data_IF_298526043111
#
_entry.id   IF_298526043111
#
_cell.length_a   1.000
_cell.length_b   1.000
_cell.length_c   1.000
_cell.angle_alpha   90.00
_cell.angle_beta   90.00
_cell.angle_gamma   90.00
#
_symmetry.space_group_name_H-M   'P 1'
#
loop_
_entity.id
_entity.type
_entity.pdbx_description
1 polymer ?
#
# COMPACT_ATOMS: atom_id res chain seq x y z
N UNK A 1 -17.75 -11.34 1.63
CA UNK A 1 -16.96 -12.61 2.43
C UNK A 1 -17.70 -13.16 3.62
N UNK A 2 -18.34 -13.10 4.61
CA UNK A 2 -18.39 -13.49 5.53
C UNK A 2 -17.79 -13.64 6.83
N UNK A 3 -16.41 -13.10 6.59
CA UNK A 3 -15.60 -12.74 8.05
C UNK A 3 -15.37 -11.60 8.61
N UNK A 4 -15.28 -11.23 9.86
CA UNK A 4 -15.01 -10.03 10.43
C UNK A 4 -13.76 -9.36 10.57
N UNK A 5 -12.63 -10.64 9.99
CA UNK A 5 -11.19 -10.22 10.21
C UNK A 5 -10.55 -11.09 8.70
N UNK A 6 -9.43 -10.48 7.99
CA UNK A 6 -8.67 -11.15 7.17
C UNK A 6 -8.88 -12.85 7.35
N UNK A 7 -8.30 -13.18 8.41
CA UNK A 7 -8.08 -14.45 9.21
C UNK A 7 -9.17 -15.36 8.84
N UNK A 8 -10.48 -14.93 8.78
CA UNK A 8 -11.58 -15.71 9.13
C UNK A 8 -12.27 -15.64 7.19
N UNK A 9 -11.44 -14.84 6.47
CA UNK A 9 -11.92 -15.21 5.18
C UNK A 9 -11.11 -16.98 4.66
N UNK A 10 -12.59 -17.34 4.50
CA UNK A 10 -12.16 -18.87 3.23
C UNK A 10 -11.43 -18.59 1.85
N UNK A 11 -10.10 -18.62 2.13
CA UNK A 11 -8.71 -18.95 1.41
C UNK A 11 -9.78 -19.59 -0.53
N UNK A 12 -10.09 -20.65 -0.08
CA UNK A 12 -11.14 -21.34 -1.82
C UNK A 12 -12.09 -20.35 -1.77
N UNK A 13 -12.77 -19.12 -1.06
CA UNK A 13 -14.08 -18.56 -1.74
C UNK A 13 -13.60 -17.70 -3.25
N UNK A 14 -14.03 -18.06 -4.34
CA UNK A 14 -13.35 -17.99 -5.84
C UNK A 14 -13.34 -16.67 -6.26
N UNK A 15 -14.34 -15.86 -5.34
CA UNK A 15 -14.53 -14.35 -5.33
C UNK A 15 -13.74 -13.75 -4.99
N UNK A 16 -13.38 -14.38 -3.45
CA UNK A 16 -12.00 -13.79 -2.41
C UNK A 16 -10.85 -14.11 -3.59
N UNK A 17 -10.48 -15.24 -3.57
CA UNK A 17 -8.99 -15.39 -5.06
C UNK A 17 -9.66 -14.57 -6.46
N UNK A 18 -10.33 -13.89 -6.73
CA UNK A 18 -10.21 -12.87 -7.76
C UNK A 18 -9.95 -11.60 -7.74
N UNK A 19 -11.03 -11.12 -6.35
CA UNK A 19 -10.31 -9.75 -5.70
C UNK A 19 -8.61 -9.69 -5.59
N UNK A 20 -8.49 -10.85 -4.98
CA UNK A 20 -6.54 -10.54 -4.60
C UNK A 20 -5.87 -10.88 -5.87
N UNK A 21 -6.62 -11.76 -6.69
CA UNK A 21 -5.74 -11.64 -8.12
C UNK A 21 -5.65 -10.34 -8.82
N UNK A 22 -6.66 -9.54 -8.92
CA UNK A 22 -7.09 -8.22 -9.64
C UNK A 22 -6.22 -7.54 -9.09
N UNK A 23 -6.18 -7.09 -7.59
CA UNK A 23 -5.47 -6.23 -6.67
C UNK A 23 -4.06 -6.40 -6.76
N UNK A 24 -3.65 -7.58 -7.00
CA UNK A 24 -2.05 -7.92 -7.14
C UNK A 24 -1.46 -7.93 -8.76
N UNK A 25 -1.88 -7.65 -9.57
CA UNK A 25 -2.16 -7.68 -11.03
C UNK A 25 -2.18 -6.82 -11.56
N UNK A 26 -2.71 -5.83 -11.06
CA UNK A 26 -2.86 -4.17 -11.28
C UNK A 26 -1.97 -3.72 -10.60
N UNK A 27 -1.31 -4.21 -9.57
CA UNK A 27 0.17 -3.02 -9.20
C UNK A 27 0.91 -3.55 -10.55
N UNK A 28 0.95 -3.96 -11.34
CA UNK A 28 2.04 -4.28 -12.74
C UNK A 28 1.97 -3.66 -13.42
N UNK A 29 0.82 -3.03 -14.04
CA UNK A 29 0.53 -2.14 -15.16
C UNK A 29 -0.38 -1.04 -14.73
N UNK A 30 0.00 0.08 -16.01
CA UNK A 30 -0.73 1.12 -15.61
C UNK A 30 -1.96 1.63 -15.97
N UNK A 31 -2.46 2.63 -15.11
CA UNK A 31 -1.89 3.46 -14.47
C UNK A 31 -1.02 3.33 -13.16
N UNK A 32 -1.27 2.16 -12.44
CA UNK A 32 -0.55 2.15 -10.84
C UNK A 32 1.15 2.10 -10.96
N UNK A 33 1.02 0.94 -12.23
CA UNK A 33 2.68 0.76 -11.93
C UNK A 33 3.16 2.26 -12.15
N UNK A 34 2.88 2.89 -13.14
CA UNK A 34 3.70 4.21 -13.70
C UNK A 34 3.49 5.34 -12.68
N UNK A 35 2.55 5.14 -11.73
CA UNK A 35 2.13 6.42 -10.49
C UNK A 35 2.88 5.91 -9.35
N UNK A 36 3.56 5.15 -9.10
CA UNK A 36 4.34 4.70 -8.33
C UNK A 36 5.11 5.59 -7.88
N UNK A 37 5.68 6.23 -6.78
CA UNK A 37 6.68 7.74 -6.52
C UNK A 37 7.51 7.12 -5.25
N UNK A 38 8.98 7.22 -6.11
CA UNK A 38 9.84 6.72 -4.59
C UNK A 38 10.72 7.82 -4.53
N UNK A 39 11.15 8.20 -3.19
CA UNK A 39 11.62 9.23 -2.25
C UNK A 39 12.53 8.52 -1.44
N UNK A 40 12.91 9.77 -1.23
CA UNK A 40 13.87 9.65 0.02
C UNK A 40 12.66 9.61 1.27
N UNK A 41 13.17 9.13 2.71
CA UNK A 41 12.12 9.42 3.96
C UNK A 41 11.30 10.63 3.60
N UNK A 42 12.10 11.94 3.82
CA UNK A 42 11.62 12.89 3.83
C UNK A 42 10.79 13.56 3.07
N UNK A 43 10.86 12.73 1.60
CA UNK A 43 10.19 13.36 0.38
C UNK A 43 8.72 12.48 0.50
N UNK A 44 8.80 10.99 0.94
CA UNK A 44 7.40 10.62 1.78
C UNK A 44 6.98 10.76 2.56
N UNK A 45 7.58 11.68 3.79
CA UNK A 45 6.75 12.46 4.79
C UNK A 45 5.90 13.48 4.27
N UNK A 46 7.13 14.20 3.58
CA UNK A 46 6.29 15.65 2.85
C UNK A 46 4.82 15.40 1.62
N UNK A 47 4.75 14.28 1.52
CA UNK A 47 3.32 13.88 0.71
C UNK A 47 2.53 12.96 1.77
N UNK A 48 2.88 12.70 2.52
CA UNK A 48 1.98 11.55 3.19
C UNK A 48 1.72 13.09 4.40
N UNK A 49 1.99 13.96 5.05
CA UNK A 49 1.73 14.78 5.33
C UNK A 49 0.35 16.01 4.35
N UNK A 50 0.53 16.17 3.47
CA UNK A 50 -0.44 16.69 2.33
C UNK A 50 -1.50 16.19 2.37
N UNK A 51 -1.49 14.54 2.11
CA UNK A 51 -2.94 13.73 2.25
C UNK A 51 -4.07 14.58 2.28
N UNK A 52 -4.45 14.83 3.07
CA UNK A 52 -5.29 15.51 3.84
C UNK A 52 -5.86 17.07 3.11
N UNK A 53 -4.55 17.50 2.17
CA UNK A 53 -4.86 18.50 1.18
C UNK A 53 -5.71 18.59 -0.17
N UNK A 54 -4.60 17.66 0.23
CA UNK A 54 -4.82 17.15 -1.77
C UNK A 54 -6.01 16.17 -2.08
N UNK A 55 -6.29 15.69 -1.06
CA UNK A 55 -7.39 14.63 -1.56
C UNK A 55 -6.64 13.34 -1.93
N UNK A 56 -5.66 12.99 -1.73
CA UNK A 56 -5.19 11.45 -2.27
C UNK A 56 -4.78 10.84 -1.12
N UNK A 57 -4.60 9.22 -1.00
CA UNK A 57 -4.56 8.18 -0.07
C UNK A 57 -3.70 7.66 -0.85
N UNK A 58 -2.38 6.71 0.00
CA UNK A 58 -1.32 6.17 -0.93
C UNK A 58 -1.56 4.61 0.17
N UNK A 59 -0.75 3.86 -0.51
CA UNK A 59 -0.09 2.83 0.14
C UNK A 59 1.12 2.92 0.45
N UNK A 60 1.48 2.79 1.02
CA UNK A 60 3.45 2.75 1.55
C UNK A 60 4.01 1.55 1.74
N UNK A 61 5.21 1.10 0.30
CA UNK A 61 5.66 0.18 0.02
C UNK A 61 6.88 0.54 1.04
N UNK A 62 7.26 -0.63 1.76
CA UNK A 62 8.36 -0.82 2.40
C UNK A 62 9.26 -2.09 2.23
N UNK A 63 10.98 -1.86 1.94
CA UNK A 63 11.85 -3.00 1.57
C UNK A 63 12.81 -3.20 2.50
N UNK A 64 13.10 -4.35 2.16
CA UNK A 64 14.59 -4.47 2.28
C UNK A 64 15.60 -4.06 1.60
N UNK A 65 16.86 -3.40 1.93
CA UNK A 65 18.02 -3.23 0.99
C UNK A 65 18.19 -3.98 -0.22
N UNK A 66 18.19 -5.38 0.68
CA UNK A 66 18.74 -6.37 -0.37
C UNK A 66 17.82 -7.18 -1.13
N UNK A 67 16.52 -6.51 -1.12
CA UNK A 67 15.19 -7.20 -1.71
C UNK A 67 15.00 -8.52 -1.31
N UNK A 68 15.29 -8.86 -0.01
CA UNK A 68 14.97 -10.20 0.38
C UNK A 68 13.20 -10.23 0.76
N UNK A 69 12.79 -9.40 1.27
CA UNK A 69 11.35 -8.72 1.46
C UNK A 69 10.55 -7.36 1.56
N UNK A 70 8.99 -7.28 1.19
CA UNK A 70 8.99 -6.24 1.48
C UNK A 70 7.50 -6.06 2.36
N UNK A 71 6.78 -5.46 2.55
CA UNK A 71 5.33 -5.26 3.19
C UNK A 71 5.03 -3.98 2.62
N UNK A 72 3.75 -3.71 2.68
CA UNK A 72 2.56 -2.40 1.93
C UNK A 72 1.62 -2.09 3.55
N UNK A 73 1.61 -1.23 4.03
CA UNK A 73 1.13 -0.60 5.17
C UNK A 73 0.28 0.86 4.15
N UNK A 74 -0.96 1.08 5.29
CA UNK A 74 -1.72 2.30 4.62
C UNK A 74 -1.33 3.28 6.25
N UNK A 75 -0.79 4.65 5.37
CA UNK A 75 -0.72 5.79 6.21
C UNK A 75 -1.98 6.47 6.35
N UNK A 76 -2.56 6.91 7.63
CA UNK A 76 -3.62 8.05 7.80
C UNK A 76 -3.45 9.07 8.88
N UNK A 77 -2.00 9.41 9.06
CA UNK A 77 -1.86 10.75 9.51
C UNK A 77 -0.23 10.37 10.04
N UNK A 78 0.11 11.83 10.62
CA UNK A 78 1.44 11.91 10.62
C UNK A 78 1.59 12.98 12.01
N UNK A 79 2.86 12.36 13.20
CA UNK A 79 2.93 12.95 14.60
C UNK A 79 4.43 13.46 14.00
N UNK A 80 4.36 14.76 14.95
CA UNK A 80 5.69 15.38 15.04
C UNK A 80 5.64 14.92 16.59
N UNK A 81 7.20 14.21 16.82
CA UNK A 81 7.37 13.41 17.96
C UNK A 81 8.49 14.57 18.46
N UNK A 82 8.90 15.96 17.93
CA UNK A 82 9.83 16.47 18.15
C UNK A 82 11.30 16.33 18.12
N UNK A 83 12.18 17.12 18.03
CA UNK A 83 13.41 17.07 17.86
C UNK A 83 13.69 16.31 16.10
N UNK A 84 13.09 16.52 15.18
CA UNK A 84 12.99 16.32 14.19
C UNK A 84 12.97 14.66 13.67
N UNK A 85 12.22 14.20 15.02
CA UNK A 85 11.31 12.37 14.91
C UNK A 85 9.86 12.94 14.38
N UNK A 86 9.52 12.35 13.23
CA UNK A 86 8.19 12.35 12.55
C UNK A 86 7.59 10.94 13.01
N UNK A 87 5.99 10.51 13.27
CA UNK A 87 6.05 9.31 13.17
C UNK A 87 4.16 9.19 11.74
N UNK A 88 4.88 8.87 10.94
CA UNK A 88 3.81 8.34 9.94
C UNK A 88 2.68 7.15 10.77
N UNK A 89 1.67 7.30 10.91
CA UNK A 89 0.18 6.76 11.47
C UNK A 89 0.05 5.63 10.63
N UNK A 90 0.02 4.53 10.78
CA UNK A 90 -0.26 3.38 9.59
C UNK A 90 -1.11 2.69 10.38
N UNK A 91 -1.99 2.10 9.31
CA UNK A 91 -2.88 0.70 9.25
C UNK A 91 -1.98 -0.48 8.92
N UNK A 92 -2.11 -1.40 9.37
CA UNK A 92 -0.99 -2.66 9.21
C UNK A 92 -1.83 -3.72 9.35
N UNK A 93 -2.22 -4.49 8.30
CA UNK A 93 -2.95 -5.50 8.07
C UNK A 93 -2.45 -6.91 9.40
N UNK A 94 -1.36 -6.89 9.32
CA UNK A 94 -1.01 -7.73 10.53
C UNK A 94 -0.96 -7.27 11.89
N UNK A 95 -1.59 -6.17 11.98
CA UNK A 95 -1.53 -5.75 13.35
C UNK A 95 -2.98 -5.14 13.42
N UNK A 96 -4.47 -6.15 13.29
CA UNK A 96 -5.60 -5.48 12.88
C UNK A 96 -6.25 -4.76 14.74
N UNK A 97 -6.77 -3.56 14.47
CA UNK A 97 -6.97 -2.68 15.56
C UNK A 97 -5.99 -2.41 16.12
N UNK A 98 -4.77 -2.22 15.42
CA UNK A 98 -3.37 -1.24 16.13
C UNK A 98 -3.56 -0.45 14.98
N UNK A 99 -2.93 0.99 15.91
CA UNK A 99 -1.92 1.98 15.29
C UNK A 99 -0.95 1.40 15.50
N UNK A 100 -0.24 1.20 13.98
CA UNK A 100 1.29 1.33 14.01
C UNK A 100 2.18 2.50 13.49
N UNK A 101 3.49 2.66 13.79
CA UNK A 101 4.03 3.63 13.50
C UNK A 101 5.40 3.72 12.47
N UNK A 102 5.50 4.37 11.81
CA UNK A 102 6.87 4.37 10.75
C UNK A 102 7.29 5.97 11.06
N UNK A 103 8.68 5.42 11.50
CA UNK A 103 9.38 6.46 11.94
C UNK A 103 10.16 7.03 11.06
N UNK A 104 10.10 8.38 10.84
CA UNK A 104 11.50 9.13 9.52
C UNK A 104 11.96 9.98 11.03
N UNK A 105 13.27 9.94 10.76
CA UNK A 105 14.33 10.92 11.46
C UNK A 105 14.51 11.91 9.98
N UNK A 106 14.14 12.90 10.05
CA UNK A 106 15.13 14.29 9.67
C UNK A 106 15.71 14.39 9.52
N UNK A 107 16.60 14.22 10.67
CA UNK A 107 17.96 15.23 10.85
C UNK A 107 18.84 14.42 10.40
N UNK A 108 18.32 13.16 9.77
CA UNK A 108 19.61 11.61 8.92
C UNK A 108 19.03 11.42 7.57
N UNK A 109 17.25 11.59 7.68
CA UNK A 109 16.94 11.47 6.28
C UNK A 109 16.52 9.78 6.22
N UNK A 110 16.18 9.16 7.59
CA UNK A 110 16.25 7.77 7.65
C UNK A 110 14.77 7.47 7.72
N UNK A 111 14.40 5.93 7.93
CA UNK A 111 13.08 5.49 8.93
C UNK A 111 13.35 4.36 8.85
N UNK A 112 12.60 3.78 9.85
CA UNK A 112 12.00 2.37 10.34
C UNK A 112 10.77 2.49 10.85
N UNK A 113 10.83 0.74 10.06
CA UNK A 113 9.68 0.57 10.76
C UNK A 113 9.41 -1.18 10.88
N UNK A 114 8.89 -1.71 12.52
CA UNK A 114 8.95 -2.71 13.23
C UNK A 114 7.56 -3.64 12.41
N UNK A 115 8.29 -4.38 11.26
CA UNK A 115 7.28 -5.19 10.49
C UNK A 115 7.22 -6.86 11.01
N UNK A 116 5.97 -7.76 11.12
CA UNK A 116 6.28 -8.91 11.04
C UNK A 116 5.38 -9.72 10.16
N UNK A 117 5.59 -10.24 9.50
CA UNK A 117 4.19 -11.36 8.77
C UNK A 117 2.91 -11.92 9.50
N UNK A 118 3.75 -12.25 10.56
CA UNK A 118 2.78 -12.72 11.24
C UNK A 118 2.74 -12.47 12.95
N UNK A 119 2.02 -11.42 13.70
CA UNK A 119 1.82 -11.04 15.08
C UNK A 119 2.28 -11.95 16.20
N UNK A 120 2.42 -13.09 16.04
CA UNK A 120 2.57 -14.36 16.23
C UNK A 120 4.48 -14.68 16.39
N UNK A 121 4.94 -13.76 15.23
CA UNK A 121 6.58 -14.41 14.93
C UNK A 121 7.03 -13.36 15.58
N UNK A 122 8.44 -13.23 15.80
CA UNK A 122 8.96 -12.18 15.97
C UNK A 122 8.95 -10.92 14.80
N UNK A 123 9.04 -9.59 15.44
CA UNK A 123 9.08 -8.96 14.01
C UNK A 123 10.32 -8.49 13.59
N UNK A 124 10.63 -8.28 12.42
CA UNK A 124 11.69 -7.82 11.85
C UNK A 124 11.70 -6.15 11.60
N UNK A 125 12.55 -5.74 11.55
CA UNK A 125 13.18 -4.34 11.58
C UNK A 125 13.31 -4.26 9.90
N UNK A 126 12.44 -3.20 9.41
CA UNK A 126 12.69 -2.32 8.51
C UNK A 126 13.50 -1.02 8.46
N UNK A 127 14.35 -0.81 7.64
CA UNK A 127 14.95 0.38 7.67
C UNK A 127 15.67 0.93 6.55
N UNK A 128 16.36 2.45 6.62
CA UNK A 128 16.71 2.67 5.04
C UNK A 128 17.12 4.11 5.10
N UNK A 129 17.37 4.82 4.27
CA UNK A 129 18.01 6.55 4.25
C UNK A 129 18.15 6.60 3.09
N UNK A 130 18.37 7.91 2.53
CA UNK A 130 18.23 8.86 1.49
C UNK A 130 18.90 8.06 0.34
N UNK A 131 19.87 7.12 0.64
CA UNK A 131 20.42 6.51 -0.43
C UNK A 131 19.97 4.84 -1.02
N UNK A 132 18.39 4.41 -0.17
CA UNK A 132 18.60 3.48 -0.31
C UNK A 132 17.49 3.02 -0.95
N UNK A 133 16.85 3.77 -1.17
CA UNK A 133 15.02 3.95 -1.84
C UNK A 133 14.17 2.69 -1.92
N UNK A 134 14.31 2.45 -0.34
CA UNK A 134 13.29 1.63 0.28
C UNK A 134 12.05 1.82 0.83
N UNK A 135 11.92 3.27 0.60
CA UNK A 135 9.89 3.43 0.57
C UNK A 135 9.18 4.17 -0.91
N UNK A 136 7.99 3.85 -0.92
CA UNK A 136 7.14 4.15 -2.27
C UNK A 136 5.84 4.41 -1.53
N UNK A 137 5.14 5.29 -2.49
CA UNK A 137 4.28 5.69 -2.32
C UNK A 137 3.24 5.11 -3.38
N UNK A 138 2.21 4.72 -3.57
CA UNK A 138 1.31 3.93 -4.60
C UNK A 138 -0.16 4.93 -4.27
N UNK A 139 -0.20 5.70 -5.15
CA UNK A 139 -1.61 6.66 -4.65
C UNK A 139 -2.90 5.87 -5.21
N UNK A 140 -3.58 5.95 -4.29
CA UNK A 140 -5.37 5.00 -4.35
C UNK A 140 -6.20 5.58 -5.53
N UNK A 141 -5.96 6.70 -6.18
CA UNK A 141 -6.63 7.11 -7.19
C UNK A 141 -6.11 6.35 -8.24
N UNK A 142 -5.16 6.10 -8.66
CA UNK A 142 -3.96 5.64 -9.59
C UNK A 142 -4.45 3.80 -9.53
N UNK A 143 -5.10 3.28 -8.40
CA UNK A 143 -5.56 1.93 -8.16
C UNK A 143 -6.92 1.83 -8.78
N UNK A 144 -7.83 3.04 -8.10
CA UNK A 144 -9.50 3.06 -8.50
C UNK A 144 -9.38 3.25 -10.07
N UNK A 145 -8.48 3.48 -10.57
CA UNK A 145 -8.44 4.39 -12.13
C UNK A 145 -8.46 2.93 -13.36
N UNK A 146 -9.23 2.97 -14.40
CA UNK A 146 -9.37 2.28 -15.37
C UNK A 146 -7.57 1.63 -15.86
N UNK A 147 -7.24 0.12 -15.35
CA UNK A 147 -5.93 -0.23 -15.71
C UNK A 147 -5.95 -0.60 -17.23
N UNK A 148 -4.55 -0.77 -17.42
CA UNK A 148 -4.10 -1.10 -18.85
C UNK A 148 -4.77 -2.34 -18.79
N UNK A 149 -4.56 -3.33 -19.83
CA UNK A 149 -4.77 -4.71 -20.19
C UNK A 149 -3.76 -5.24 -21.01
N UNK A 150 -2.97 -5.67 -20.95
CA UNK A 150 -1.91 -5.97 -21.94
C UNK A 150 -1.89 -7.01 -23.02
N UNK A 151 -3.20 -8.01 -22.43
CA UNK A 151 -3.86 -9.51 -22.71
C UNK A 151 -4.66 -8.77 -24.00
N UNK A 152 -5.46 -7.87 -23.72
CA UNK A 152 -6.56 -7.51 -24.17
C UNK A 152 -6.33 -6.58 -25.52
N UNK A 153 -5.42 -6.35 -26.24
CA UNK A 153 -5.25 -5.32 -27.24
C UNK A 153 -4.18 -6.68 -28.09
N UNK A 154 -4.45 -7.99 -28.28
CA UNK A 154 -4.46 -8.51 -29.48
C UNK A 154 -5.37 -9.03 -30.32
N UNK A 155 -4.52 -8.63 -31.37
CA UNK A 155 -5.20 -8.72 -32.92
C UNK A 155 -6.09 -9.82 -33.17
N UNK A 156 -7.12 -10.59 -32.63
CA UNK A 156 -7.92 -11.46 -32.99
C UNK A 156 -8.59 -11.47 -32.36
N UNK A 157 -9.07 -10.47 -31.14
CA UNK A 157 -10.45 -10.70 -30.24
C UNK A 157 -11.44 -9.51 -30.32
N UNK A 158 -12.52 -10.06 -31.22
CA UNK A 158 -13.20 -8.65 -31.54
C UNK A 158 -13.46 -8.12 -29.85
N UNK A 159 -13.49 -6.49 -29.46
CA UNK A 159 -13.80 -6.10 -28.53
C UNK A 159 -15.18 -5.95 -28.05
N UNK A 160 -15.39 -7.48 -26.84
CA UNK A 160 -16.74 -7.27 -26.06
C UNK A 160 -16.10 -6.42 -25.26
N UNK A 161 -16.90 -5.14 -25.15
CA UNK A 161 -16.86 -3.65 -24.66
C UNK A 161 -16.71 -4.23 -23.02
N UNK A 162 -16.28 -5.42 -22.37
CA UNK A 162 -16.46 -5.41 -20.72
C UNK A 162 -15.63 -4.10 -20.60
N UNK A 163 -15.64 -3.14 -20.06
CA UNK A 163 -14.80 -2.41 -19.27
C UNK A 163 -15.19 -3.41 -17.62
N UNK A 164 -13.79 -4.18 -17.22
CA UNK A 164 -13.34 -4.48 -16.33
C UNK A 164 -14.25 -3.15 -14.81
N UNK A 165 -15.19 -3.18 -14.87
CA UNK A 165 -15.75 -2.14 -13.74
C UNK A 165 -14.90 -2.55 -12.49
N UNK A 166 -14.02 -1.63 -12.17
CA UNK A 166 -13.62 -2.05 -10.80
C UNK A 166 -15.21 -2.28 -9.77
N UNK A 167 -15.44 -3.25 -8.92
CA UNK A 167 -16.05 -3.41 -8.17
C UNK A 167 -16.35 -2.13 -7.75
N UNK A 168 -18.06 -1.83 -7.53
CA UNK A 168 -18.53 -0.81 -6.77
C UNK A 168 -18.39 -1.09 -5.32
N UNK A 169 -18.01 -0.72 -4.13
CA UNK A 169 -17.21 -0.77 -3.55
C UNK A 169 -18.32 0.15 -2.57
N UNK A 170 -19.71 -0.06 -2.65
CA UNK A 170 -20.35 0.84 -1.78
C UNK A 170 -19.59 1.22 -0.46
N UNK A 171 -19.57 2.69 -0.28
CA UNK A 171 -18.64 3.00 0.70
C UNK A 171 -18.99 3.47 2.57
N UNK A 172 -19.20 1.59 2.61
CA UNK A 172 -19.29 0.82 3.94
C UNK A 172 -18.52 0.31 4.36
N UNK A 173 -17.05 -0.29 3.08
CA UNK A 173 -16.74 -1.57 3.42
C UNK A 173 -14.75 -1.41 3.15
N UNK A 174 -14.90 -0.04 3.15
CA UNK A 174 -13.48 0.61 3.17
C UNK A 174 -12.59 0.25 4.04
N UNK A 175 -13.32 0.20 5.48
CA UNK A 175 -12.38 0.23 6.52
C UNK A 175 -11.96 -1.52 7.13
N UNK A 176 -12.03 -2.38 6.85
CA UNK A 176 -11.74 -3.59 7.16
C UNK A 176 -10.94 -4.50 6.07
N UNK A 177 -10.05 -4.18 5.19
CA UNK A 177 -9.54 -5.00 4.42
C UNK A 177 -7.74 -4.73 4.76
#
# INVERSE_FOLDING_TARGET
>A
FGGSTASELDINDEALQREIAYWWATQTVAPTYTSVIKGTPMEILEIVQQMDANGETYSIGIYKEDGSGGHAITPFGVEDKGNGLFAILVYDNNYPGETRELYVDSRDNTWLYEASINPQVQSELYTGNADTQTLDLTPTSSRLDTQQCPFCDGSGISSVGGKLAAPSLQGSQINQI
#
